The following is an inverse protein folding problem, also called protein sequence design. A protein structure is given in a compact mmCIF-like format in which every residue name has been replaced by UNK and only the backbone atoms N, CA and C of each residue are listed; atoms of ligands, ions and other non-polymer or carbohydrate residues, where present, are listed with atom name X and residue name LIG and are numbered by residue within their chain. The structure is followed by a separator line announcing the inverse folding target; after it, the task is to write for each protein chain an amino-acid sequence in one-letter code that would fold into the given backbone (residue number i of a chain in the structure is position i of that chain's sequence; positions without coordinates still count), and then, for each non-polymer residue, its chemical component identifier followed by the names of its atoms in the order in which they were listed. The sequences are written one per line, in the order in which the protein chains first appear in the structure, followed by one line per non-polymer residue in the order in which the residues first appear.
data_IF_634722235548
#
_entry.id   IF_634722235548
#
_cell.length_a   1.000
_cell.length_b   1.000
_cell.length_c   1.000
_cell.angle_alpha   90.00
_cell.angle_beta   90.00
_cell.angle_gamma   90.00
#
_symmetry.space_group_name_H-M   'P 1'
#
loop_
_entity.id
_entity.type
_entity.pdbx_description
1 polymer ?
#
# COMPACT_ATOMS: atom_id res chain seq x y z
N UNK A 1 37.95 -7.83 -0.32
CA UNK A 1 38.75 -6.65 -0.91
C UNK A 1 39.78 -6.56 -0.14
N UNK A 2 40.01 -6.35 1.36
CA UNK A 2 41.21 -5.88 1.89
C UNK A 2 42.61 -7.05 1.35
N UNK A 3 41.91 -8.37 1.80
CA UNK A 3 43.01 -9.10 1.54
C UNK A 3 43.28 -9.35 -0.25
N UNK A 4 42.30 -9.15 -1.02
CA UNK A 4 42.91 -9.58 -2.08
C UNK A 4 44.05 -8.07 -2.61
N UNK A 5 43.56 -7.07 -1.86
CA UNK A 5 44.41 -5.79 -2.14
C UNK A 5 46.03 -6.14 -1.36
N UNK A 6 46.49 -6.99 -0.52
CA UNK A 6 47.15 -7.47 0.19
C UNK A 6 48.26 -8.33 -0.63
N UNK A 7 47.17 -8.62 -0.92
CA UNK A 7 47.38 -9.78 -2.28
C UNK A 7 48.41 -9.36 -3.83
N UNK A 8 48.19 -8.13 -3.95
CA UNK A 8 47.64 -7.96 -5.47
C UNK A 8 47.39 -8.46 -6.12
N UNK A 9 46.44 -9.10 -6.02
CA UNK A 9 45.09 -9.61 -6.57
C UNK A 9 43.59 -8.64 -7.15
N UNK A 10 44.52 -7.66 -8.26
CA UNK A 10 43.17 -6.30 -8.50
C UNK A 10 42.11 -7.42 -9.51
N UNK A 11 42.20 -8.36 -9.99
CA UNK A 11 41.65 -8.55 -10.70
C UNK A 11 40.29 -9.68 -10.38
N UNK A 12 40.39 -10.24 -8.92
CA UNK A 12 39.84 -10.69 -7.70
C UNK A 12 38.76 -9.42 -7.17
N UNK A 13 39.36 -8.26 -7.17
CA UNK A 13 38.64 -7.20 -6.40
C UNK A 13 37.75 -6.41 -8.03
N UNK A 14 38.39 -6.64 -8.72
CA UNK A 14 37.64 -5.66 -10.14
C UNK A 14 36.31 -6.62 -10.13
N UNK A 15 36.42 -7.91 -9.99
CA UNK A 15 35.18 -8.74 -10.30
C UNK A 15 34.19 -8.49 -9.12
N UNK A 16 34.82 -8.20 -8.28
CA UNK A 16 33.64 -8.15 -6.82
C UNK A 16 33.09 -6.32 -7.00
N UNK A 17 33.65 -5.79 -7.18
CA UNK A 17 33.58 -4.47 -7.81
C UNK A 17 32.40 -4.35 -8.63
N UNK A 18 32.50 -4.92 -9.88
CA UNK A 18 31.62 -5.07 -10.77
C UNK A 18 30.04 -5.89 -10.65
N UNK A 19 30.34 -7.04 -9.54
CA UNK A 19 29.21 -7.48 -8.89
C UNK A 19 28.18 -6.53 -8.26
N UNK A 20 28.94 -6.07 -7.24
CA UNK A 20 28.45 -4.57 -6.87
C UNK A 20 27.96 -3.94 -7.50
N UNK A 21 28.66 -3.21 -8.63
CA UNK A 21 27.69 -2.02 -9.09
C UNK A 21 26.48 -2.36 -10.39
N UNK A 22 26.65 -3.51 -10.20
CA UNK A 22 25.39 -4.77 -10.92
C UNK A 22 24.55 -4.30 -9.86
N UNK A 23 24.85 -4.72 -8.59
CA UNK A 23 23.34 -5.04 -7.76
C UNK A 23 22.96 -3.62 -7.27
N UNK A 24 23.99 -2.45 -7.24
CA UNK A 24 23.49 -1.25 -7.25
C UNK A 24 22.55 -1.03 -8.15
N UNK A 25 22.68 -0.69 -9.51
CA UNK A 25 21.84 -0.59 -10.40
C UNK A 25 20.70 -1.28 -10.44
N UNK A 26 20.81 -2.38 -9.94
CA UNK A 26 19.29 -3.31 -9.97
C UNK A 26 18.25 -2.86 -8.59
N UNK A 27 18.92 -2.08 -7.60
CA UNK A 27 18.52 -1.30 -6.77
C UNK A 27 17.99 -0.06 -6.72
N UNK A 28 18.33 0.62 -7.64
CA UNK A 28 18.60 1.91 -8.07
C UNK A 28 17.42 2.06 -9.21
N UNK A 29 16.96 0.68 -10.03
CA UNK A 29 16.39 0.80 -10.91
C UNK A 29 14.93 0.30 -9.84
N UNK A 30 15.23 -0.35 -9.33
CA UNK A 30 13.36 -0.80 -8.14
C UNK A 30 13.03 0.54 -7.83
N UNK A 31 14.39 0.73 -7.24
CA UNK A 31 14.10 2.59 -6.29
C UNK A 31 13.07 3.56 -7.57
N UNK A 32 13.62 3.62 -8.85
CA UNK A 32 12.99 4.34 -9.79
C UNK A 32 11.59 4.01 -10.51
N UNK A 33 11.81 2.58 -10.36
CA UNK A 33 10.24 2.17 -11.33
C UNK A 33 9.22 2.48 -9.86
N UNK A 34 8.86 2.22 -8.32
CA UNK A 34 8.38 2.43 -7.37
C UNK A 34 8.19 4.20 -7.01
N UNK A 35 9.41 4.57 -7.56
CA UNK A 35 9.12 6.51 -7.55
C UNK A 35 7.99 6.78 -8.73
N UNK A 36 8.58 5.96 -9.72
CA UNK A 36 7.50 6.47 -10.88
C UNK A 36 5.88 6.40 -10.79
N UNK A 37 6.02 5.10 -9.93
CA UNK A 37 4.41 4.50 -9.72
C UNK A 37 3.77 5.05 -9.06
N UNK A 38 4.50 5.62 -7.88
CA UNK A 38 4.07 6.50 -7.16
C UNK A 38 3.55 7.57 -6.74
N UNK A 39 4.82 8.45 -8.41
CA UNK A 39 4.22 9.67 -8.80
C UNK A 39 2.88 9.62 -9.49
N UNK A 40 2.82 8.57 -10.57
CA UNK A 40 1.60 8.29 -11.43
C UNK A 40 0.33 8.15 -10.51
N UNK A 41 0.47 7.67 -9.54
CA UNK A 41 -0.91 7.24 -8.74
C UNK A 41 -1.75 8.79 -7.61
N UNK A 42 -0.45 9.50 -7.50
CA UNK A 42 -0.76 10.65 -6.82
C UNK A 42 -1.82 11.68 -8.25
N UNK A 43 -0.73 11.67 -9.46
CA UNK A 43 -1.59 12.45 -10.34
C UNK A 43 -2.88 11.99 -10.31
N UNK A 44 -3.27 10.89 -10.63
CA UNK A 44 -4.42 9.78 -10.55
C UNK A 44 -5.27 10.68 -9.55
N UNK A 45 -4.81 10.88 -8.39
CA UNK A 45 -6.38 10.72 -7.34
C UNK A 45 -6.51 12.48 -7.03
N UNK A 46 -5.45 13.19 -7.86
CA UNK A 46 -5.93 15.21 -7.63
C UNK A 46 -5.36 15.27 -6.30
N UNK A 47 -4.55 14.85 -5.36
CA UNK A 47 -4.17 15.38 -4.65
C UNK A 47 -2.83 16.24 -4.96
N UNK A 48 -2.89 17.42 -5.14
CA UNK A 48 -2.03 18.38 -5.37
C UNK A 48 -0.72 18.51 -4.39
N UNK A 49 0.23 17.56 -5.11
CA UNK A 49 1.70 17.28 -4.52
C UNK A 49 2.31 18.06 -3.61
N UNK A 50 2.07 18.09 -2.53
CA UNK A 50 2.55 18.82 -1.29
C UNK A 50 4.06 18.59 -1.18
N UNK A 51 4.94 19.45 -1.16
CA UNK A 51 6.69 19.13 -0.73
C UNK A 51 6.73 17.93 -0.27
N UNK A 52 6.31 17.75 0.89
CA UNK A 52 6.34 16.61 1.49
C UNK A 52 6.95 15.10 0.93
N UNK A 53 5.59 14.92 -0.22
CA UNK A 53 5.69 13.91 -1.06
C UNK A 53 7.19 13.52 -2.11
N UNK A 54 7.57 15.06 -2.37
CA UNK A 54 8.90 14.42 -2.80
C UNK A 54 10.14 15.09 -1.42
N UNK A 55 10.63 15.23 -0.73
CA UNK A 55 11.03 15.48 0.47
C UNK A 55 11.26 13.80 0.82
N UNK A 56 9.75 13.05 1.12
CA UNK A 56 9.69 11.23 1.50
C UNK A 56 10.46 10.51 0.38
N UNK A 57 10.54 11.23 -0.82
CA UNK A 57 11.24 10.09 -2.05
C UNK A 57 12.84 10.52 -1.52
N UNK A 58 13.18 11.86 -1.35
CA UNK A 58 14.62 11.59 -1.28
C UNK A 58 15.48 11.26 -0.07
N UNK A 59 14.36 11.61 0.89
CA UNK A 59 14.99 11.12 2.37
C UNK A 59 14.77 9.51 2.23
N UNK A 60 14.33 8.65 1.45
CA UNK A 60 14.00 7.35 1.10
C UNK A 60 15.44 6.89 0.27
N UNK A 61 15.65 7.47 -0.76
CA UNK A 61 16.66 7.59 -1.35
C UNK A 61 18.27 7.78 -0.85
N UNK A 62 18.06 8.39 0.03
CA UNK A 62 19.42 8.90 1.13
C UNK A 62 19.23 7.41 2.52
N UNK A 63 18.89 7.10 2.61
CA UNK A 63 18.39 6.01 3.77
C UNK A 63 19.14 4.92 2.70
N UNK A 64 18.51 4.22 1.19
CA UNK A 64 19.06 3.37 0.94
C UNK A 64 20.21 3.60 0.13
N UNK A 65 20.69 4.65 0.06
CA UNK A 65 22.06 4.68 -0.39
C UNK A 65 23.57 4.88 0.82
N UNK A 66 22.93 5.33 1.62
CA UNK A 66 23.44 5.10 3.23
C UNK A 66 23.91 3.59 3.12
N UNK A 67 22.34 2.72 3.43
CA UNK A 67 23.20 0.97 3.35
C UNK A 67 23.48 0.79 2.32
N UNK A 68 23.68 0.85 1.31
CA UNK A 68 24.28 0.25 0.12
C UNK A 68 26.04 0.73 0.33
N UNK A 69 26.28 2.11 0.80
CA UNK A 69 27.64 2.45 1.14
C UNK A 69 28.35 1.87 2.24
N UNK A 70 27.15 1.65 2.93
CA UNK A 70 27.57 0.77 4.22
C UNK A 70 27.81 -0.75 4.43
N UNK A 71 27.33 -1.42 3.60
CA UNK A 71 27.41 -2.68 3.20
C UNK A 71 28.41 -3.08 2.10
N UNK A 72 28.67 -2.01 1.15
CA UNK A 72 30.00 -2.40 0.40
C UNK A 72 31.11 -2.11 1.53
N UNK A 73 31.09 -1.17 2.18
CA UNK A 73 32.53 -1.07 3.24
C UNK A 73 32.61 -2.15 4.44
N UNK A 74 31.81 -3.00 4.48
CA UNK A 74 31.83 -3.99 5.33
C UNK A 74 32.44 -5.47 4.18
N UNK A 75 31.81 -5.35 3.31
CA UNK A 75 32.66 -6.24 2.09
C UNK A 75 33.90 -6.06 1.78
N UNK A 76 34.40 -4.68 1.65
CA UNK A 76 35.36 -4.81 1.23
C UNK A 76 36.07 -4.71 2.39
N UNK A 77 35.71 -4.34 3.87
CA UNK A 77 37.02 -4.56 4.74
C UNK A 77 36.76 -5.96 5.67
N UNK A 78 35.76 -7.01 5.34
CA UNK A 78 35.33 -7.89 6.14
C UNK A 78 35.54 -9.37 4.97
N UNK A 79 36.78 -9.45 5.10
CA UNK A 79 37.29 -10.81 3.86
C UNK A 79 35.95 -11.92 4.05
N UNK A 80 34.72 -12.06 4.56
CA UNK A 80 33.91 -13.11 4.45
C UNK A 80 34.36 -14.28 3.49
N UNK A 81 34.22 -13.87 1.81
CA UNK A 81 34.07 -14.01 1.02
C UNK A 81 35.57 -15.43 0.98
N UNK A 82 36.71 -15.10 1.65
CA UNK A 82 38.11 -15.80 1.90
C UNK A 82 37.13 -17.14 2.81
N UNK A 83 36.18 -17.61 3.25
CA UNK A 83 35.28 -18.57 3.76
C UNK A 83 34.88 -19.31 2.87
N UNK A 84 35.03 -18.96 1.57
CA UNK A 84 34.04 -19.72 0.38
C UNK A 84 35.01 -19.88 -0.79
N UNK A 85 34.84 -20.91 -1.52
CA UNK A 85 35.57 -20.93 -2.53
C UNK A 85 34.78 -20.39 -4.40
N UNK A 86 35.77 -20.44 -5.07
CA UNK A 86 35.80 -19.73 -6.48
C UNK A 86 33.85 -20.84 -7.04
N UNK A 87 33.21 -20.43 -7.24
CA UNK A 87 32.79 -18.75 -7.92
C UNK A 87 32.01 -18.14 -6.60
N UNK A 88 31.53 -18.08 -5.49
CA UNK A 88 31.21 -18.05 -4.42
C UNK A 88 32.01 -16.80 -3.76
N UNK A 89 33.05 -17.12 -3.71
CA UNK A 89 34.19 -16.09 -3.03
C UNK A 89 34.19 -14.79 -3.86
N UNK A 90 33.72 -14.53 -5.14
CA UNK A 90 33.61 -13.51 -5.83
C UNK A 90 32.26 -12.86 -5.47
N UNK A 91 31.22 -12.99 -4.81
CA UNK A 91 30.08 -12.35 -4.05
C UNK A 91 30.13 -11.52 -3.05
N UNK A 92 30.08 -10.69 -3.51
CA UNK A 92 29.84 -9.38 -1.87
C UNK A 92 28.30 -9.89 -1.02
N UNK A 93 28.46 -10.44 -0.12
CA UNK A 93 27.59 -11.20 0.54
C UNK A 93 26.92 -10.19 1.26
N UNK A 94 27.61 -9.49 1.72
CA UNK A 94 26.54 -7.85 3.16
C UNK A 94 25.57 -6.99 1.96
N UNK A 95 26.52 -6.67 0.52
CA UNK A 95 25.93 -6.23 -0.30
C UNK A 95 24.66 -6.30 -0.74
N UNK A 96 24.77 -8.33 -1.33
CA UNK A 96 23.74 -8.53 -1.38
C UNK A 96 22.43 -8.92 -0.51
N UNK A 97 23.10 -9.17 0.77
CA UNK A 97 21.93 -9.03 1.69
C UNK A 97 21.16 -7.29 2.00
N UNK A 98 21.95 -6.81 1.78
CA UNK A 98 21.47 -5.53 1.99
C UNK A 98 20.38 -5.09 0.95
N UNK A 99 21.01 -5.54 -0.46
CA UNK A 99 20.06 -4.99 -1.59
C UNK A 99 18.35 -6.47 -1.41
N UNK A 100 18.79 -7.62 -0.94
CA UNK A 100 17.38 -8.21 -1.05
C UNK A 100 16.29 -7.53 0.50
N UNK A 101 17.01 -7.12 1.00
CA UNK A 101 16.39 -6.66 2.38
C UNK A 101 15.77 -5.02 1.84
N UNK A 102 16.58 -4.40 1.15
CA UNK A 102 16.31 -3.05 0.58
C UNK A 102 15.34 -3.24 -0.35
N UNK A 103 15.21 -4.54 -1.77
CA UNK A 103 13.86 -4.81 -2.36
C UNK A 103 12.65 -5.34 -1.66
N UNK A 104 12.96 -6.07 -0.14
CA UNK A 104 11.53 -6.97 0.41
C UNK A 104 11.22 -5.38 1.11
N UNK A 105 11.58 -4.41 1.53
CA UNK A 105 11.21 -3.40 2.36
C UNK A 105 10.36 -2.75 1.45
N UNK A 106 10.92 -2.71 0.07
CA UNK A 106 9.59 -1.79 -0.94
C UNK A 106 8.46 -2.07 -1.22
N UNK A 107 8.91 -3.62 -1.81
CA UNK A 107 7.93 -4.75 -1.98
C UNK A 107 6.96 -4.53 -1.04
N UNK A 108 7.16 -4.22 0.32
CA UNK A 108 6.20 -4.43 1.42
C UNK A 108 5.71 -2.72 1.71
N UNK A 109 6.51 -1.82 1.05
CA UNK A 109 5.53 -0.72 1.29
C UNK A 109 4.86 -0.37 0.40
N UNK A 110 4.87 -1.00 -1.05
CA UNK A 110 3.69 -0.96 -2.49
C UNK A 110 2.78 -2.26 -1.66
N UNK A 111 2.94 -2.89 -1.12
CA UNK A 111 1.57 -3.46 -0.64
C UNK A 111 0.68 -3.29 0.46
N UNK A 112 1.45 -2.50 1.42
CA UNK A 112 0.22 -1.34 2.49
C UNK A 112 0.05 -0.18 1.83
N UNK A 113 0.60 0.60 0.81
CA UNK A 113 -0.32 1.19 0.03
C UNK A 113 -1.28 1.00 -0.69
N UNK A 114 -1.60 -0.23 -1.31
CA UNK A 114 -2.33 -1.29 -1.44
C UNK A 114 -3.68 -1.57 -0.76
N UNK A 115 -3.41 -1.92 0.59
CA UNK A 115 -4.10 -2.18 1.24
C UNK A 115 -5.00 -0.46 1.79
N UNK A 116 -4.44 0.39 2.50
CA UNK A 116 -4.44 2.00 2.58
C UNK A 116 -5.81 2.36 1.39
N UNK A 117 -5.24 1.54 0.21
CA UNK A 117 -6.00 2.43 -1.27
C UNK A 117 -7.47 1.61 -0.93
N UNK A 118 -7.44 0.52 -0.76
CA UNK A 118 -9.12 -0.20 -0.10
C UNK A 118 -9.72 0.08 1.01
N UNK A 119 -8.86 0.59 2.16
CA UNK A 119 -9.58 0.86 3.60
C UNK A 119 -10.30 2.26 2.66
N UNK A 120 -9.58 3.60 2.25
CA UNK A 120 -10.00 4.79 2.28
C UNK A 120 -11.08 4.64 0.64
N UNK A 121 -11.24 3.32 0.11
CA UNK A 121 -12.65 3.51 -0.48
C UNK A 121 -13.46 2.86 -0.05
N UNK A 122 -13.59 1.64 0.69
CA UNK A 122 -14.27 0.98 1.69
C UNK A 122 -15.10 2.25 2.47
N UNK A 123 -13.82 3.03 3.48
CA UNK A 123 -14.77 3.98 3.67
C UNK A 123 -15.80 4.98 3.11
N UNK A 124 -15.38 5.47 1.87
CA UNK A 124 -16.18 6.25 1.12
C UNK A 124 -17.20 5.65 0.75
N UNK A 125 -17.39 3.88 0.10
CA UNK A 125 -18.46 3.54 0.33
C UNK A 125 -19.44 3.50 0.65
N UNK A 126 -18.83 2.93 2.56
CA UNK A 126 -19.37 3.36 3.58
C UNK A 126 -20.59 4.52 3.94
N UNK A 127 -19.95 5.32 3.95
CA UNK A 127 -20.15 7.03 4.09
C UNK A 127 -21.38 7.38 2.89
N UNK A 128 -20.92 6.64 1.49
CA UNK A 128 -22.41 6.81 0.62
C UNK A 128 -23.41 5.49 1.29
N UNK A 129 -23.25 4.60 1.54
CA UNK A 129 -23.99 3.55 2.49
C UNK A 129 -24.86 4.64 3.27
N UNK A 130 -23.87 4.97 4.05
CA UNK A 130 -24.62 5.68 5.07
C UNK A 130 -25.69 6.76 5.01
N UNK A 131 -25.60 7.78 3.86
CA UNK A 131 -25.94 8.83 3.44
C UNK A 131 -27.37 8.54 2.43
N UNK A 132 -27.25 7.25 2.03
CA UNK A 132 -28.52 6.69 1.38
C UNK A 132 -29.52 5.95 2.53
N UNK A 133 -29.03 5.37 3.32
CA UNK A 133 -29.66 4.82 4.56
C UNK A 133 -30.48 5.78 5.17
N UNK A 134 -29.80 7.41 5.64
CA UNK A 134 -30.13 8.60 6.80
C UNK A 134 -31.52 9.14 5.63
N UNK A 135 -31.09 9.30 4.02
CA UNK A 135 -32.33 9.55 3.10
C UNK A 135 -33.34 8.71 2.74
N UNK A 136 -33.15 7.83 2.86
CA UNK A 136 -34.25 6.62 3.13
C UNK A 136 -35.00 6.07 4.69
N UNK A 137 -34.60 6.75 5.38
CA UNK A 137 -35.17 6.66 7.04
C UNK A 137 -36.55 7.85 6.89
N UNK A 138 -36.46 9.02 5.77
CA UNK A 138 -37.30 9.37 6.08
C UNK A 138 -38.71 8.87 4.89
N UNK A 139 -38.11 8.37 4.29
CA UNK A 139 -39.06 7.28 3.14
C UNK A 139 -39.62 6.04 3.86
N UNK A 140 -38.84 5.60 4.79
CA UNK A 140 -39.07 4.50 5.92
C UNK A 140 -40.23 4.92 6.75
N UNK A 141 -40.21 5.67 7.29
CA UNK A 141 -40.98 6.22 8.73
C UNK A 141 -42.46 7.14 7.37
N UNK A 142 -42.14 7.23 6.59
CA UNK A 142 -42.97 8.32 5.95
C UNK A 142 -44.10 6.75 5.16
N UNK A 143 -43.54 5.65 4.98
CA UNK A 143 -44.42 4.31 4.30
C UNK A 143 -44.98 3.61 5.58
N UNK A 144 -43.87 4.16 6.43
CA UNK A 144 -44.58 3.39 7.92
C UNK A 144 -45.85 3.84 8.33
N UNK A 145 -45.86 5.22 8.47
CA UNK A 145 -46.82 6.05 8.87
C UNK A 145 -48.01 6.10 8.23
N UNK A 146 -47.94 5.81 6.89
CA UNK A 146 -49.58 5.50 5.52
C UNK A 146 -49.65 4.04 5.56
N UNK A 147 -48.87 3.19 5.72
CA UNK A 147 -49.01 1.94 6.12
C UNK A 147 -50.28 2.01 7.59
N UNK A 148 -49.78 2.40 8.95
CA UNK A 148 -50.06 2.26 10.03
C UNK A 148 -51.43 3.18 9.80
N UNK A 149 -51.54 4.46 9.09
CA UNK A 149 -52.73 5.14 8.80
C UNK A 149 -54.08 4.63 7.79
N UNK A 150 -53.68 3.80 7.02
CA UNK A 150 -54.77 2.66 5.98
C UNK A 150 -55.17 2.00 7.19
N UNK A 151 -54.12 1.04 7.97
CA UNK A 151 -54.61 0.27 8.89
C UNK A 151 -55.43 0.48 10.16
N UNK A 152 -55.39 1.63 10.24
CA UNK A 152 -56.48 2.51 11.15
C UNK A 152 -57.92 3.07 10.38
N UNK A 153 -57.68 3.29 9.11
CA UNK A 153 -58.55 3.76 8.38
C UNK A 153 -59.49 2.88 8.11
N UNK A 154 -59.05 1.55 8.00
CA UNK A 154 -59.40 -0.17 7.44
C UNK A 154 -60.24 -0.70 8.75
N UNK A 155 -60.04 -0.39 9.84
CA UNK A 155 -60.54 -0.60 11.33
C UNK A 155 -61.26 0.40 11.64
N UNK A 156 -61.45 1.65 11.49
CA UNK A 156 -62.65 2.48 11.77
C UNK A 156 -63.90 2.75 10.74
N UNK A 157 -63.21 2.05 9.45
CA UNK A 157 -64.53 1.51 8.56
C UNK A 157 -65.38 0.55 8.55
N UNK A 158 -64.74 -0.71 9.37
CA UNK A 158 -65.62 -1.97 9.84
C UNK A 158 -66.45 -1.38 11.21
N UNK A 159 -66.27 -0.50 12.09
CA UNK A 159 -66.72 0.19 13.02
C UNK A 159 -68.01 0.84 12.79
N UNK A 160 -67.68 1.21 11.81
CA UNK A 160 -68.82 2.43 11.27
C UNK A 160 -70.11 2.16 10.68
N UNK A 161 -70.34 0.88 10.46
CA UNK A 161 -71.45 0.64 9.64
C UNK A 161 -72.48 0.35 11.34
N UNK A 162 -73.62 1.27 11.23
CA UNK A 162 -74.61 1.35 11.47
C UNK A 162 -75.87 0.02 11.44
N UNK A 163 -75.90 -0.82 12.58
CA UNK A 163 -77.16 -1.55 12.48
C UNK A 163 -78.54 -0.67 12.53
N UNK A 164 -78.82 -0.49 11.86
CA UNK A 164 -80.09 0.00 11.62
C UNK A 164 -80.92 -0.34 9.91
N UNK A 165 -82.17 -1.27 9.87
CA UNK A 165 -83.56 -1.41 11.12
C UNK A 165 -83.91 -2.43 9.63
N UNK A 166 -84.97 -3.12 10.16
CA UNK A 166 -86.48 -2.89 10.23
C UNK A 166 -87.09 -3.52 9.25
N UNK A 167 -87.63 -4.72 10.01
CA UNK A 167 -89.15 -5.13 8.56
C UNK A 167 -89.60 -3.80 8.05
N UNK A 168 -89.91 -4.33 6.55
CA UNK A 168 -91.64 -4.34 5.97
C UNK A 168 -91.67 -4.90 4.81
N UNK A 169 -92.40 -5.78 4.82
CA UNK A 169 -93.55 -6.41 3.78
C UNK A 169 -93.25 -6.76 2.31
#
# INVERSE_FOLDING_TARGET
MILEFLKEDYSAITMKLIVIGILWCAVLLAMIIDFFFGIRKAKQVGEVRSSEGYKRSVSKFNQYFGMLVFAFIFDAIVPISYFFEFPISAIPVVSLLAAVALVFTEAKSVHEKGDEKQRRKLDASMLQILEIIEKKEDVLQELLSNYKKQANETINNDISSPSDDGLQN
#
